data_IF_062746994299
#
_entry.id   IF_062746994299
#
_cell.length_a   1.000
_cell.length_b   1.000
_cell.length_c   1.000
_cell.angle_alpha   90.00
_cell.angle_beta   90.00
_cell.angle_gamma   90.00
#
_symmetry.space_group_name_H-M   'P 1'
#
loop_
_entity.id
_entity.type
_entity.pdbx_description
1 polymer ?
#
# COMPACT_ATOMS: atom_id res chain seq x y z
N UNK A 1 3.50 -12.75 -0.14
CA UNK A 1 4.33 -14.11 -0.61
C UNK A 1 4.36 -15.23 0.27
N UNK A 2 4.64 -14.98 1.20
CA UNK A 2 4.34 -16.24 2.45
C UNK A 2 3.09 -16.61 2.18
N UNK A 3 1.63 -16.25 1.94
CA UNK A 3 0.76 -17.07 1.70
C UNK A 3 0.38 -18.09 1.18
N UNK A 4 1.58 -17.97 0.26
CA UNK A 4 1.04 -19.22 -1.24
C UNK A 4 2.25 -20.44 -0.50
N UNK A 5 3.39 -20.74 -0.19
CA UNK A 5 3.74 -21.55 0.71
C UNK A 5 2.81 -22.50 1.74
N UNK A 6 1.85 -21.82 2.82
CA UNK A 6 1.27 -21.53 3.51
C UNK A 6 0.00 -22.41 3.35
N UNK A 7 -0.33 -21.84 1.89
CA UNK A 7 -1.84 -22.29 1.55
C UNK A 7 -1.80 -23.74 0.84
N UNK A 8 -0.48 -24.12 0.45
CA UNK A 8 -0.07 -24.97 -0.45
C UNK A 8 0.50 -26.47 0.73
N UNK A 9 0.69 -25.97 1.61
CA UNK A 9 1.21 -26.91 2.85
C UNK A 9 0.13 -27.30 3.51
N UNK A 10 -1.51 -27.02 3.21
CA UNK A 10 -2.48 -27.44 4.10
C UNK A 10 -3.68 -26.17 3.31
N UNK A 11 -4.05 -27.26 2.54
CA UNK A 11 -5.52 -27.21 1.77
C UNK A 11 -6.47 -26.91 2.59
N UNK A 12 -6.63 -27.78 3.54
CA UNK A 12 -8.03 -27.51 4.47
C UNK A 12 -7.95 -26.21 5.20
N UNK A 13 -7.14 -25.86 4.96
CA UNK A 13 -7.02 -24.33 6.31
C UNK A 13 -6.43 -23.30 4.96
N UNK A 14 -6.73 -23.00 4.07
CA UNK A 14 -6.63 -21.88 2.95
C UNK A 14 -7.26 -20.94 3.40
N UNK A 15 -8.38 -20.63 3.81
CA UNK A 15 -9.10 -19.63 4.15
C UNK A 15 -9.02 -18.89 5.53
N UNK A 16 -8.46 -19.91 6.49
CA UNK A 16 -7.87 -19.49 7.92
C UNK A 16 -6.91 -18.18 7.99
N UNK A 17 -5.40 -19.19 6.80
CA UNK A 17 -4.52 -18.46 6.42
C UNK A 17 -4.61 -16.78 5.20
N UNK A 18 -5.69 -16.76 5.14
CA UNK A 18 -6.06 -15.74 4.07
C UNK A 18 -6.62 -14.58 5.33
N UNK A 19 -7.03 -15.07 6.69
CA UNK A 19 -7.90 -14.04 6.87
C UNK A 19 -6.81 -13.39 8.24
N UNK A 20 -5.87 -14.50 8.87
CA UNK A 20 -4.89 -14.08 9.18
C UNK A 20 -3.90 -12.83 8.95
N UNK A 21 -3.31 -13.25 7.54
CA UNK A 21 -2.80 -12.69 6.57
C UNK A 21 -3.54 -10.65 6.64
N UNK A 22 -5.08 -11.10 6.53
CA UNK A 22 -5.50 -10.37 6.34
C UNK A 22 -5.71 -9.18 8.00
N UNK A 23 -5.87 -9.52 8.76
CA UNK A 23 -5.92 -8.80 9.84
C UNK A 23 -4.28 -8.75 10.36
N UNK A 24 -3.53 -9.09 10.41
CA UNK A 24 -1.91 -8.49 10.55
C UNK A 24 -1.67 -8.01 9.21
N UNK A 25 -1.90 -7.69 8.07
CA UNK A 25 -1.79 -6.57 7.30
C UNK A 25 -2.66 -5.16 7.43
N UNK A 26 -3.74 -5.04 7.92
CA UNK A 26 -4.53 -4.23 8.67
C UNK A 26 -3.72 -3.49 9.78
N UNK A 27 -3.39 -4.47 10.80
CA UNK A 27 -2.72 -4.20 11.86
C UNK A 27 -1.54 -3.40 11.09
N UNK A 28 -0.61 -4.18 10.14
CA UNK A 28 0.39 -3.20 9.64
C UNK A 28 -0.34 -1.84 8.96
N UNK A 29 -1.00 -1.92 8.72
CA UNK A 29 -1.65 -0.26 7.76
C UNK A 29 -1.90 0.57 8.66
N UNK A 30 -2.28 0.62 9.79
CA UNK A 30 -2.93 1.02 11.04
C UNK A 30 -1.53 1.44 11.46
N UNK A 31 -0.56 0.72 11.86
CA UNK A 31 0.89 1.27 12.35
C UNK A 31 1.63 2.21 11.78
N UNK A 32 1.52 1.79 9.88
CA UNK A 32 1.97 2.56 9.20
C UNK A 32 1.29 3.96 8.98
N UNK A 33 0.28 4.06 8.95
CA UNK A 33 -1.04 5.51 9.55
C UNK A 33 -0.45 6.04 10.22
N UNK A 34 0.00 5.89 11.47
CA UNK A 34 -0.12 6.35 12.58
C UNK A 34 1.79 6.65 12.34
N UNK A 35 2.24 6.67 11.55
CA UNK A 35 3.90 6.62 11.74
C UNK A 35 4.02 7.47 10.91
N UNK A 36 3.02 7.66 9.75
CA UNK A 36 3.43 8.86 8.83
C UNK A 36 2.63 9.96 9.42
N UNK A 37 2.14 10.31 10.28
CA UNK A 37 1.14 11.15 11.16
C UNK A 37 2.05 11.74 12.05
N UNK A 38 2.97 10.94 12.59
CA UNK A 38 3.75 11.29 14.08
C UNK A 38 4.79 11.86 13.23
N UNK A 39 5.66 11.25 12.44
CA UNK A 39 6.62 11.82 11.73
C UNK A 39 6.30 13.20 10.73
N UNK A 40 4.84 13.28 10.51
CA UNK A 40 4.67 14.50 9.56
C UNK A 40 4.27 16.30 10.41
N UNK A 41 3.65 15.40 11.88
CA UNK A 41 2.67 16.22 12.37
C UNK A 41 3.02 16.51 13.72
N UNK A 42 3.42 17.73 14.49
CA UNK A 42 3.19 17.55 15.75
C UNK A 42 2.11 17.88 16.45
N UNK A 43 2.14 17.47 18.00
CA UNK A 43 0.97 17.31 18.54
C UNK A 43 0.64 18.71 19.56
N UNK A 44 -0.64 18.56 19.11
CA UNK A 44 -2.00 18.15 18.64
C UNK A 44 -1.82 18.08 16.94
N UNK A 45 -0.89 18.08 16.24
CA UNK A 45 -1.39 17.89 14.51
C UNK A 45 -2.19 19.42 14.07
N UNK A 46 -1.93 20.49 14.14
CA UNK A 46 -1.72 21.47 13.00
C UNK A 46 -0.61 21.98 12.99
N UNK A 47 0.74 21.60 13.37
CA UNK A 47 1.82 21.88 12.51
C UNK A 47 2.49 21.29 12.26
N UNK A 48 3.06 21.35 11.35
CA UNK A 48 4.43 20.52 10.53
C UNK A 48 5.34 20.22 11.53
N UNK A 49 5.77 18.63 11.58
CA UNK A 49 6.81 18.34 12.81
C UNK A 49 8.13 19.29 12.24
N UNK A 50 9.14 19.04 12.84
CA UNK A 50 10.91 19.79 12.88
C UNK A 50 11.07 18.73 11.36
N UNK A 51 10.81 17.30 10.95
CA UNK A 51 10.86 16.45 10.19
C UNK A 51 10.56 17.20 8.90
N UNK A 52 9.31 17.18 8.63
CA UNK A 52 8.54 17.68 8.03
C UNK A 52 9.46 19.20 7.29
N UNK A 53 9.70 20.02 8.39
CA UNK A 53 10.18 21.27 7.62
C UNK A 53 11.44 21.03 7.17
N UNK A 54 12.35 19.87 7.82
CA UNK A 54 13.65 19.54 6.97
C UNK A 54 13.09 19.62 5.46
N UNK A 55 12.26 18.15 5.17
CA UNK A 55 11.89 17.96 3.58
C UNK A 55 11.61 18.90 2.99
N UNK A 56 11.28 19.78 3.44
CA UNK A 56 10.80 21.25 2.63
C UNK A 56 11.65 21.70 2.47
N UNK A 57 12.60 21.88 3.06
CA UNK A 57 13.76 23.12 3.29
C UNK A 57 14.88 22.47 2.45
N UNK A 58 15.28 21.12 2.06
CA UNK A 58 16.40 20.46 1.95
C UNK A 58 16.34 19.54 0.63
N UNK A 59 14.55 18.84 0.19
CA UNK A 59 14.33 18.01 -0.73
C UNK A 59 14.12 19.29 -1.47
N UNK A 60 15.01 19.38 -2.93
CA UNK A 60 14.31 19.96 -4.04
C UNK A 60 13.15 19.47 -4.86
N UNK A 61 12.11 20.14 -5.05
CA UNK A 61 10.77 19.57 -5.48
C UNK A 61 9.78 19.37 -4.47
N UNK A 62 10.02 19.01 -3.71
CA UNK A 62 8.81 18.95 -2.36
C UNK A 62 8.98 20.56 -1.68
N UNK A 63 7.78 21.21 -1.79
CA UNK A 63 6.93 22.04 -1.86
C UNK A 63 5.43 22.81 -1.12
N UNK A 64 5.64 23.06 0.14
CA UNK A 64 4.34 23.20 1.17
C UNK A 64 2.86 23.56 -0.24
N UNK A 65 3.16 24.15 -1.37
CA UNK A 65 2.12 23.75 -1.97
C UNK A 65 1.52 22.86 -2.78
N UNK A 66 3.10 21.94 -3.12
CA UNK A 66 2.82 20.67 -3.98
C UNK A 66 2.05 19.63 -2.75
N UNK A 67 2.64 20.23 -1.53
CA UNK A 67 2.29 19.07 -0.42
C UNK A 67 0.81 18.71 -0.26
N UNK A 68 0.10 20.62 -0.03
CA UNK A 68 -1.47 20.72 -0.20
C UNK A 68 -1.72 20.25 -0.95
N UNK A 69 -1.71 20.41 -2.60
CA UNK A 69 -2.36 19.99 -3.40
C UNK A 69 -2.58 18.53 -3.69
N UNK A 70 -1.33 17.68 -3.46
CA UNK A 70 -1.43 15.87 -3.08
C UNK A 70 -2.38 16.14 -2.24
N UNK A 71 -2.13 16.44 -0.94
CA UNK A 71 -3.33 16.07 0.18
C UNK A 71 -4.95 16.43 -0.21
N UNK A 72 -5.09 17.49 -0.79
CA UNK A 72 -6.19 17.72 -1.32
C UNK A 72 -7.03 16.66 -2.19
N UNK A 73 -6.45 16.48 -3.41
CA UNK A 73 -6.35 15.00 -4.10
C UNK A 73 -6.77 13.90 -3.75
N UNK A 74 -5.76 13.88 -2.05
CA UNK A 74 -6.19 12.90 -1.48
C UNK A 74 -7.28 12.48 -1.40
N UNK A 75 -7.77 13.86 -0.33
CA UNK A 75 -9.13 13.97 0.21
C UNK A 75 -10.30 13.75 -0.71
N UNK A 76 -10.16 13.91 -1.53
CA UNK A 76 -11.04 13.71 -2.67
C UNK A 76 -11.35 12.20 -3.42
N UNK A 77 -10.15 11.59 -3.50
CA UNK A 77 -9.95 10.16 -4.11
C UNK A 77 -9.58 9.27 -3.24
N UNK A 78 -9.67 9.63 -1.61
CA UNK A 78 -9.47 8.75 -0.25
C UNK A 78 -9.49 6.96 -0.59
N UNK A 79 -10.93 6.86 -0.61
CA UNK A 79 -11.24 5.48 -0.65
C UNK A 79 -10.65 4.65 -1.92
N UNK A 80 -10.58 5.47 -2.86
CA UNK A 80 -10.12 5.09 -4.50
C UNK A 80 -8.88 4.73 -4.45
N UNK A 81 -8.07 6.05 -3.76
CA UNK A 81 -6.18 5.20 -3.82
C UNK A 81 -5.73 4.38 -3.22
N UNK A 82 -6.28 3.97 -1.62
CA UNK A 82 -6.02 3.11 -1.06
C UNK A 82 -6.68 1.97 -1.29
N UNK A 83 -7.57 2.02 -1.76
CA UNK A 83 -7.88 0.53 -2.54
C UNK A 83 -7.49 -0.07 -3.32
N UNK A 84 -7.21 0.83 -4.38
CA UNK A 84 -6.44 0.35 -5.50
C UNK A 84 -4.93 0.08 -5.47
N UNK A 85 -4.69 0.80 -4.35
CA UNK A 85 -3.09 0.07 -3.79
C UNK A 85 -3.30 -0.65 -2.98
N UNK A 86 -4.10 -1.60 -2.67
CA UNK A 86 -4.12 -2.71 -1.94
C UNK A 86 -4.15 -3.42 -2.93
N UNK A 87 -4.48 -3.12 -4.34
CA UNK A 87 -5.07 -4.64 -5.21
C UNK A 87 -3.19 -4.51 -5.75
N UNK A 88 -2.91 -3.36 -6.43
CA UNK A 88 -1.89 -3.00 -6.80
C UNK A 88 -0.49 -3.92 -6.36
N UNK A 89 0.47 -3.97 -7.07
CA UNK A 89 2.16 -4.73 -6.50
C UNK A 89 2.88 -3.43 -5.94
N UNK A 90 2.12 -2.21 -5.34
CA UNK A 90 3.12 -1.25 -5.33
C UNK A 90 3.37 -1.81 -3.48
N UNK A 91 4.35 -1.08 -3.17
CA UNK A 91 4.71 -1.22 -1.82
C UNK A 91 3.57 -0.43 -0.73
N UNK A 92 2.73 -1.32 -0.48
CA UNK A 92 1.19 -0.80 0.34
C UNK A 92 1.54 0.06 1.74
N UNK A 93 2.93 -0.61 2.33
CA UNK A 93 3.38 0.40 3.16
C UNK A 93 4.14 2.19 3.02
N UNK A 94 4.04 2.18 1.46
CA UNK A 94 4.22 3.76 0.99
C UNK A 94 3.23 4.28 1.28
N UNK A 95 2.11 3.71 0.45
CA UNK A 95 0.94 4.50 0.54
C UNK A 95 0.37 4.52 1.91
N UNK A 96 0.62 3.52 3.15
CA UNK A 96 -0.20 4.00 4.41
C UNK A 96 0.34 4.52 4.88
N UNK A 97 2.00 4.88 5.06
CA UNK A 97 2.49 6.04 5.78
C UNK A 97 2.21 7.38 5.46
N UNK A 98 2.19 7.70 3.74
CA UNK A 98 1.87 8.70 3.07
C UNK A 98 0.11 9.10 3.42
N UNK A 99 -0.73 7.94 3.47
CA UNK A 99 -1.75 8.56 4.27
C UNK A 99 -2.00 9.02 5.65
N UNK A 100 -1.03 8.85 6.33
CA UNK A 100 -0.88 9.43 8.12
C UNK A 100 -0.15 10.74 7.63
N UNK A 101 1.06 10.64 6.98
CA UNK A 101 1.27 12.08 6.31
C UNK A 101 0.57 13.23 5.70
N UNK A 102 -0.38 13.03 4.37
CA UNK A 102 -1.38 13.40 4.25
C UNK A 102 -2.83 13.87 5.26
N UNK A 103 -2.54 13.04 6.37
CA UNK A 103 -3.71 13.31 7.49
C UNK A 103 -5.10 13.11 6.73
N UNK A 104 -5.30 12.26 6.33
CA UNK A 104 -6.40 11.28 5.72
C UNK A 104 -7.53 10.74 6.40
N UNK A 105 -8.87 10.81 6.50
CA UNK A 105 -9.38 10.01 6.99
C UNK A 105 -9.25 8.98 7.99
N UNK A 106 -9.00 8.70 8.67
CA UNK A 106 -8.63 7.50 9.47
C UNK A 106 -9.82 6.60 9.16
N UNK A 107 -11.12 6.82 9.30
CA UNK A 107 -12.44 5.81 9.04
C UNK A 107 -11.93 5.20 7.62
N UNK A 108 -12.12 6.30 6.60
CA UNK A 108 -12.11 5.38 5.16
C UNK A 108 -10.81 4.99 5.03
N UNK A 109 -9.67 5.05 5.61
CA UNK A 109 -8.66 4.87 4.92
C UNK A 109 -8.60 3.03 5.93
N UNK A 110 -9.11 2.93 6.68
CA UNK A 110 -8.90 1.44 7.48
C UNK A 110 -10.52 0.53 6.77
N UNK A 111 -11.15 1.21 6.47
CA UNK A 111 -12.46 0.79 5.57
C UNK A 111 -11.91 0.20 4.35
N UNK A 112 -11.14 0.97 3.33
CA UNK A 112 -10.62 1.31 2.09
C UNK A 112 -9.61 -0.35 2.36
N UNK A 113 -8.67 -0.28 3.61
CA UNK A 113 -7.76 -1.36 3.69
C UNK A 113 -8.51 -2.43 3.88
N UNK A 114 -9.31 -2.69 4.78
CA UNK A 114 -10.22 -4.03 5.39
C UNK A 114 -10.51 -4.67 3.90
N UNK A 115 -11.01 -3.58 2.85
CA UNK A 115 -11.67 -4.40 1.59
C UNK A 115 -10.33 -5.00 1.05
N UNK A 116 -9.71 -4.05 0.37
CA UNK A 116 -8.92 -4.23 -0.27
C UNK A 116 -8.16 -5.32 -0.30
N UNK A 117 -7.46 -5.14 1.22
CA UNK A 117 -6.56 -6.35 1.51
C UNK A 117 -7.28 -7.69 1.74
N UNK A 118 -8.35 -7.63 2.36
CA UNK A 118 -9.24 -8.76 2.46
C UNK A 118 -9.47 -9.55 0.81
N UNK A 119 -10.30 -8.99 0.54
CA UNK A 119 -10.52 -9.52 -1.47
C UNK A 119 -9.66 -9.51 -1.64
N UNK A 120 -7.89 -9.17 -2.05
CA UNK A 120 -6.76 -9.78 -2.95
C UNK A 120 -6.45 -11.47 -1.88
N UNK A 121 -5.90 -10.98 -0.59
CA UNK A 121 -5.65 -12.08 -0.01
C UNK A 121 -6.89 -13.85 -0.47
N UNK A 122 -8.27 -13.08 -0.10
CA UNK A 122 -9.22 -14.26 -0.30
C UNK A 122 -9.41 -14.36 -2.01
N UNK A 123 -8.82 -13.86 -2.67
CA UNK A 123 -8.86 -14.02 -4.24
C UNK A 123 -8.16 -15.12 -4.36
N UNK A 124 -6.16 -14.89 -3.95
CA UNK A 124 -5.31 -15.53 -4.04
C UNK A 124 -5.39 -16.73 -3.40
N UNK A 125 -6.02 -16.96 -2.19
CA UNK A 125 -6.26 -17.99 -1.48
C UNK A 125 -7.61 -18.91 -1.96
N UNK A 126 -8.48 -18.43 -3.03
CA UNK A 126 -9.66 -19.01 -3.89
C UNK A 126 -8.49 -19.47 -5.06
N UNK A 127 -7.70 -18.79 -5.89
CA UNK A 127 -7.01 -19.69 -7.00
C UNK A 127 -6.18 -20.22 -6.52
N UNK A 128 -5.36 -20.02 -5.75
CA UNK A 128 -4.53 -21.55 -4.54
C UNK A 128 -5.58 -23.12 -4.65
N UNK A 129 -6.66 -22.81 -4.11
CA UNK A 129 -7.26 -23.93 -3.86
C UNK A 129 -8.15 -24.38 -5.06
N UNK A 130 -8.32 -23.63 -5.95
CA UNK A 130 -9.07 -24.02 -7.42
C UNK A 130 -7.76 -24.85 -7.92
N UNK A 131 -7.07 -23.85 -8.47
CA UNK A 131 -6.25 -24.32 -9.52
C UNK A 131 -4.71 -25.07 -9.00
N UNK A 132 -4.88 -25.38 -7.04
CA UNK A 132 -3.58 -26.03 -6.47
C UNK A 132 -1.67 -25.92 -6.85
N UNK A 133 -1.55 -26.70 -7.13
CA UNK A 133 0.16 -26.88 -7.52
C UNK A 133 0.43 -26.35 -9.10
N UNK A 134 -0.22 -26.28 -9.87
CA UNK A 134 -0.11 -25.98 -11.11
C UNK A 134 0.37 -24.24 -10.99
N UNK A 135 -0.47 -23.51 -10.51
CA UNK A 135 -0.02 -22.42 -9.73
C UNK A 135 1.26 -22.12 -9.21
N UNK A 136 2.09 -23.30 -8.65
CA UNK A 136 3.18 -22.61 -8.31
C UNK A 136 4.21 -22.86 -9.36
N UNK A 137 4.12 -23.92 -10.30
CA UNK A 137 5.01 -23.97 -11.62
C UNK A 137 4.94 -22.67 -12.21
N UNK A 138 3.75 -21.69 -12.46
CA UNK A 138 3.13 -21.18 -13.35
C UNK A 138 3.83 -19.60 -12.67
N UNK A 139 3.79 -19.44 -11.21
CA UNK A 139 4.72 -18.21 -10.65
C UNK A 139 6.11 -18.33 -10.38
N UNK A 140 6.22 -19.73 -10.15
CA UNK A 140 8.07 -20.05 -10.32
C UNK A 140 8.81 -19.31 -11.86
N UNK A 141 8.15 -20.05 -12.66
CA UNK A 141 8.39 -19.81 -14.14
C UNK A 141 8.04 -18.22 -14.84
N UNK A 142 7.02 -16.98 -14.16
CA UNK A 142 6.91 -15.94 -14.68
C UNK A 142 7.27 -15.32 -13.31
N UNK A 143 8.04 -15.93 -12.36
CA UNK A 143 8.45 -14.90 -11.36
C UNK A 143 9.58 -13.59 -11.53
N UNK A 144 10.64 -14.15 -12.32
CA UNK A 144 11.49 -13.28 -13.17
C UNK A 144 10.61 -11.80 -13.97
N UNK A 145 9.84 -12.65 -14.96
CA UNK A 145 8.99 -11.67 -15.85
C UNK A 145 7.84 -10.61 -14.80
N UNK A 146 7.47 -10.99 -13.61
CA UNK A 146 6.61 -10.50 -12.60
C UNK A 146 7.20 -9.52 -12.43
N UNK A 147 8.51 -10.11 -11.72
CA UNK A 147 9.52 -8.65 -10.90
C UNK A 147 10.06 -7.91 -12.34
N UNK A 148 10.53 -7.93 -13.32
CA UNK A 148 10.60 -6.99 -14.27
C UNK A 148 9.93 -6.50 -14.68
N UNK A 149 8.61 -6.40 -14.66
CA UNK A 149 7.37 -5.84 -15.33
C UNK A 149 6.74 -4.60 -14.26
N UNK A 150 7.14 -5.54 -12.79
CA UNK A 150 6.70 -4.47 -11.83
C UNK A 150 7.69 -3.44 -11.33
N UNK A 151 9.51 -3.91 -11.74
CA UNK A 151 9.91 -3.06 -11.91
C UNK A 151 10.29 -1.71 -12.66
N UNK A 152 9.60 -2.01 -13.88
CA UNK A 152 10.06 -1.50 -15.34
C UNK A 152 8.07 -0.32 -14.94
N UNK A 153 7.20 -1.10 -14.21
CA UNK A 153 6.10 -0.30 -14.13
C UNK A 153 6.42 1.22 -13.10
N UNK A 154 7.30 0.63 -11.96
CA UNK A 154 7.79 1.88 -10.56
C UNK A 154 8.70 2.66 -10.86
N UNK A 155 9.24 2.31 -11.86
CA UNK A 155 10.27 2.97 -12.50
C UNK A 155 9.84 3.99 -13.53
N UNK A 156 8.71 3.76 -14.50
CA UNK A 156 8.27 4.32 -15.60
C UNK A 156 6.97 5.29 -14.78
N UNK A 157 6.30 4.85 -13.69
CA UNK A 157 5.51 5.35 -12.59
C UNK A 157 6.22 6.84 -12.06
N UNK A 158 7.29 6.73 -11.92
CA UNK A 158 8.13 7.37 -11.01
C UNK A 158 8.52 9.01 -12.05
N UNK A 159 9.32 7.98 -13.19
CA UNK A 159 9.26 9.06 -14.51
C UNK A 159 7.92 10.10 -14.90
N UNK A 160 7.26 9.47 -14.70
CA UNK A 160 5.67 10.07 -15.20
C UNK A 160 5.45 10.93 -14.23
N UNK A 161 5.47 10.73 -13.47
CA UNK A 161 5.35 11.21 -11.81
C UNK A 161 5.78 12.50 -12.07
N UNK A 162 7.26 12.38 -12.06
CA UNK A 162 8.07 13.58 -12.01
C UNK A 162 8.00 14.50 -13.50
N UNK A 163 7.33 13.82 -14.82
CA UNK A 163 7.47 14.43 -15.78
C UNK A 163 6.42 15.29 -15.90
N UNK A 164 4.76 15.20 -15.07
CA UNK A 164 3.71 15.61 -14.79
C UNK A 164 3.74 16.74 -13.27
N UNK A 165 4.63 16.81 -12.52
CA UNK A 165 4.32 17.52 -11.54
C UNK A 165 5.60 18.41 -11.83
N UNK A 166 6.56 18.21 -12.58
CA UNK A 166 7.68 19.40 -13.06
C UNK A 166 7.16 20.09 -13.94
#
# INVERSE_FOLDING_TARGET
LLLIPLCLGNRKKIYFFAFICSCFSIIGAIFGHYIGKLLWWDMPGIEYSYIANLFFEYVPGITVDGFNRIQTMYDRWNFWIVFTAGFTPIPFKLITISAGTFNINFLMFVVASIISRSARFFIVASLIKVFGDPIKEFIEKYFNLLAIVFTILLIGGFIFIKYIIL
#
